data_IF_676501154937
#
_entry.id   IF_676501154937
#
_cell.length_a   1.000
_cell.length_b   1.000
_cell.length_c   1.000
_cell.angle_alpha   90.00
_cell.angle_beta   90.00
_cell.angle_gamma   90.00
#
_symmetry.space_group_name_H-M   'P 1'
#
loop_
_entity.id
_entity.type
_entity.pdbx_description
1 polymer ?
#
# COMPACT_ATOMS: atom_id res chain seq x y z
N UNK A 1 -8.53 -21.77 12.69
CA UNK A 1 -8.61 -21.95 11.35
C UNK A 1 -9.02 -21.08 10.97
N UNK A 2 -8.19 -20.02 10.80
CA UNK A 2 -8.70 -18.91 10.03
C UNK A 2 -8.79 -18.32 8.22
N UNK A 3 -10.13 -18.98 7.91
CA UNK A 3 -10.31 -18.78 6.52
C UNK A 3 -9.51 -17.27 5.90
N UNK A 4 -8.98 -17.30 5.05
CA UNK A 4 -8.71 -16.23 4.63
C UNK A 4 -9.56 -15.30 3.92
N UNK A 5 -10.15 -13.75 4.69
CA UNK A 5 -10.66 -13.20 4.06
C UNK A 5 -10.32 -12.79 2.43
N UNK A 6 -10.95 -12.88 1.64
CA UNK A 6 -10.77 -12.59 0.31
C UNK A 6 -11.54 -11.16 0.74
N UNK A 7 -10.53 -10.46 0.17
CA UNK A 7 -10.96 -8.65 0.26
C UNK A 7 -11.58 -9.06 -1.11
N UNK A 8 -12.36 -8.04 -1.61
CA UNK A 8 -12.61 -8.09 -3.59
C UNK A 8 -11.50 -6.69 -3.93
N UNK A 9 -11.05 -6.99 -4.82
CA UNK A 9 -10.24 -5.98 -5.42
C UNK A 9 -11.46 -4.79 -5.70
N UNK A 10 -11.42 -4.14 -4.86
CA UNK A 10 -10.05 -2.99 -5.13
C UNK A 10 -9.69 -2.44 -3.66
N UNK A 11 -10.20 -2.90 -2.73
CA UNK A 11 -9.83 -2.64 -1.81
C UNK A 11 -8.19 -2.83 -1.32
N UNK A 12 -7.47 -3.56 -2.04
CA UNK A 12 -6.12 -3.65 -1.63
C UNK A 12 -5.39 -2.76 -1.86
N UNK A 13 -5.23 -1.55 -2.66
CA UNK A 13 -4.37 -0.67 -2.50
C UNK A 13 -5.14 0.09 -1.57
N UNK A 14 -5.87 0.41 -0.85
CA UNK A 14 -6.55 1.41 -0.24
C UNK A 14 -5.66 1.11 0.92
N UNK A 15 -5.55 -0.05 1.51
CA UNK A 15 -4.56 -0.57 2.91
C UNK A 15 -3.20 -0.15 2.64
N UNK A 16 -2.70 0.35 1.47
CA UNK A 16 -1.05 0.55 1.46
C UNK A 16 -1.04 2.19 1.57
N UNK A 17 -2.16 2.55 1.32
CA UNK A 17 -2.08 4.02 1.54
C UNK A 17 -2.65 5.17 2.63
N UNK A 18 -3.35 4.14 3.55
CA UNK A 18 -4.03 4.60 5.27
C UNK A 18 -2.97 4.66 6.04
N UNK A 19 -1.48 4.03 6.42
CA UNK A 19 -0.47 3.97 6.91
C UNK A 19 0.07 5.64 6.33
N UNK A 20 0.13 6.21 5.92
CA UNK A 20 0.59 7.33 5.30
C UNK A 20 -0.11 8.32 5.18
N UNK A 21 -1.58 8.55 5.20
CA UNK A 21 -2.40 9.59 5.68
C UNK A 21 -2.55 9.26 7.16
N UNK A 22 -2.67 8.29 7.55
CA UNK A 22 -2.93 8.48 9.14
C UNK A 22 -1.38 9.21 10.01
N UNK A 23 0.15 8.69 9.30
CA UNK A 23 1.28 9.22 9.54
C UNK A 23 1.09 10.63 10.06
N UNK A 24 0.39 11.21 8.47
CA UNK A 24 0.72 12.56 8.36
C UNK A 24 -0.22 13.58 9.15
N UNK A 25 -1.55 12.96 9.55
CA UNK A 25 -2.72 13.41 10.14
C UNK A 25 -2.25 13.12 11.98
N UNK A 26 -1.21 12.43 12.31
CA UNK A 26 -0.98 12.28 13.43
C UNK A 26 0.30 13.26 13.69
N UNK A 27 0.77 13.23 12.74
CA UNK A 27 2.10 14.57 12.45
C UNK A 27 1.55 16.22 13.00
N UNK A 28 0.56 15.68 12.17
CA UNK A 28 -0.40 17.16 12.43
C UNK A 28 -0.52 17.46 13.55
N UNK A 29 -1.14 16.45 14.38
CA UNK A 29 -2.09 16.84 15.91
C UNK A 29 -0.83 17.24 16.55
N UNK A 30 0.47 15.98 16.39
CA UNK A 30 1.79 16.51 17.17
C UNK A 30 2.24 18.00 17.09
N UNK A 31 1.74 18.39 15.66
CA UNK A 31 2.12 19.89 15.86
C UNK A 31 1.32 20.90 16.41
N UNK A 32 0.12 20.57 16.07
CA UNK A 32 -1.06 21.24 17.23
C UNK A 32 -1.05 21.37 18.89
N UNK A 33 -0.16 19.70 19.28
CA UNK A 33 -0.04 19.71 20.90
C UNK A 33 1.50 20.84 21.45
N UNK A 34 2.08 21.58 19.97
CA UNK A 34 3.44 21.94 20.46
C UNK A 34 2.83 23.35 20.82
N UNK A 35 1.73 23.65 19.69
CA UNK A 35 0.69 24.79 19.58
C UNK A 35 -0.35 25.72 20.94
N UNK A 36 -0.88 24.08 21.15
CA UNK A 36 -1.96 24.88 21.97
C UNK A 36 -1.26 23.62 23.41
N UNK A 37 -1.98 24.26 24.42
CA UNK A 37 -2.05 24.15 25.80
C UNK A 37 -3.16 22.51 26.69
N UNK A 38 -4.33 21.70 25.19
CA UNK A 38 -4.99 21.19 25.72
C UNK A 38 -4.59 19.90 25.63
N UNK A 39 -5.45 19.83 26.58
CA UNK A 39 -5.14 18.08 26.97
C UNK A 39 -5.35 17.36 25.94
N UNK A 40 -6.24 17.32 25.64
CA UNK A 40 -6.52 16.18 24.60
C UNK A 40 -5.56 15.99 22.94
N UNK A 41 -4.70 16.82 22.78
CA UNK A 41 -3.81 16.45 22.01
C UNK A 41 -3.08 15.21 21.99
N UNK A 42 -2.40 15.23 22.92
CA UNK A 42 -1.53 13.95 23.24
C UNK A 42 -2.06 12.80 22.52
N UNK A 43 -3.23 12.77 23.14
CA UNK A 43 -4.23 11.35 23.13
C UNK A 43 -4.48 11.04 21.88
N UNK A 44 -4.80 11.89 20.71
CA UNK A 44 -5.30 11.52 19.79
C UNK A 44 -4.07 12.04 19.21
N UNK A 45 -2.97 12.23 18.80
CA UNK A 45 -1.92 11.94 18.49
C UNK A 45 -1.42 10.85 18.52
N UNK A 46 -1.04 10.09 19.84
CA UNK A 46 -0.92 8.91 20.02
C UNK A 46 -2.06 7.66 19.27
N UNK A 47 -2.98 7.91 19.49
CA UNK A 47 -3.85 6.64 18.97
C UNK A 47 -3.86 7.04 17.66
N UNK A 48 -3.71 8.08 16.74
CA UNK A 48 -4.08 8.09 14.81
C UNK A 48 -2.47 7.35 15.10
N UNK A 49 -1.26 7.55 15.30
CA UNK A 49 0.00 7.48 15.64
C UNK A 49 0.27 5.45 15.47
N UNK A 50 -0.36 5.45 16.56
CA UNK A 50 -0.91 3.89 17.13
C UNK A 50 -1.74 3.34 15.62
N UNK A 51 -2.23 3.71 15.24
CA UNK A 51 -3.60 3.32 13.83
C UNK A 51 -2.24 3.36 12.62
N UNK A 52 -1.87 4.46 13.03
CA UNK A 52 -0.79 4.00 11.56
C UNK A 52 0.24 3.09 11.59
N UNK A 53 0.67 2.78 12.53
CA UNK A 53 1.96 2.07 12.69
C UNK A 53 0.90 0.57 12.45
N UNK A 54 -0.25 0.25 13.44
CA UNK A 54 -0.77 -0.92 12.87
C UNK A 54 -1.16 -1.40 11.28
N UNK A 55 -1.59 -0.04 11.07
CA UNK A 55 -2.13 -0.57 10.00
C UNK A 55 -0.65 -0.15 8.53
N UNK A 56 0.62 0.11 8.65
CA UNK A 56 2.00 0.01 8.18
C UNK A 56 2.36 -1.39 8.50
N UNK A 57 1.92 -2.63 9.88
CA UNK A 57 2.32 -3.63 9.92
C UNK A 57 1.29 -4.36 8.55
N UNK A 58 0.68 -4.27 9.14
CA UNK A 58 -0.68 -4.90 8.23
C UNK A 58 -0.31 -4.92 6.78
N UNK A 59 -0.09 -3.43 6.34
CA UNK A 59 0.40 -3.29 4.98
C UNK A 59 1.70 -4.37 4.39
N UNK A 60 2.61 -4.45 5.33
CA UNK A 60 3.52 -5.35 5.24
C UNK A 60 3.81 -7.00 4.78
N UNK A 61 2.90 -7.47 6.22
CA UNK A 61 2.09 -8.79 6.10
C UNK A 61 1.49 -9.13 4.20
N UNK A 62 0.48 -7.85 4.40
CA UNK A 62 -0.23 -8.44 3.30
C UNK A 62 0.88 -8.69 2.07
N UNK A 63 1.60 -7.18 1.88
CA UNK A 63 2.45 -7.08 0.40
C UNK A 63 3.56 -7.89 0.36
N UNK A 64 4.01 -9.07 1.73
CA UNK A 64 5.01 -9.93 1.69
C UNK A 64 3.99 -11.29 1.26
N UNK A 65 2.97 -11.12 1.29
CA UNK A 65 2.36 -12.68 0.47
C UNK A 65 2.20 -12.30 -0.98
N UNK A 66 2.53 -11.78 -2.09
CA UNK A 66 2.44 -10.90 -3.15
C UNK A 66 3.51 -11.74 -3.95
N UNK A 67 2.65 -12.98 -4.47
CA UNK A 67 3.79 -14.14 -5.45
C UNK A 67 4.43 -12.94 -6.29
N UNK A 68 5.87 -12.56 -6.02
CA UNK A 68 6.68 -12.06 -6.87
C UNK A 68 7.25 -13.11 -7.92
N UNK A 69 6.65 -13.21 -9.17
CA UNK A 69 7.09 -14.11 -9.97
C UNK A 69 8.38 -14.30 -10.16
N UNK A 70 9.07 -14.79 -11.22
CA UNK A 70 10.77 -14.90 -11.85
C UNK A 70 10.42 -13.21 -12.77
N UNK A 71 11.03 -12.12 -11.85
CA UNK A 71 10.95 -10.97 -11.89
C UNK A 71 12.88 -10.75 -12.44
N UNK A 72 13.15 -9.93 -13.19
CA UNK A 72 14.18 -9.55 -13.92
C UNK A 72 15.07 -9.27 -13.09
N UNK A 73 16.29 -9.59 -13.10
CA UNK A 73 17.43 -9.00 -12.17
C UNK A 73 17.59 -7.99 -12.15
N UNK A 74 17.56 -6.90 -13.40
CA UNK A 74 17.46 -5.06 -13.04
C UNK A 74 16.48 -4.80 -12.49
N UNK A 75 15.54 -5.10 -11.93
CA UNK A 75 14.26 -4.96 -10.93
C UNK A 75 14.39 -5.08 -9.69
N UNK A 76 15.24 -5.91 -9.43
CA UNK A 76 15.63 -6.45 -7.72
C UNK A 76 16.57 -5.12 -6.92
N UNK A 77 17.30 -4.29 -7.56
CA UNK A 77 17.48 -2.96 -6.47
C UNK A 77 16.63 -2.58 -6.40
N UNK A 78 15.85 -2.07 -7.11
CA UNK A 78 14.30 -1.56 -7.36
C UNK A 78 13.61 -2.03 -5.76
N UNK A 79 13.17 -3.25 -6.20
CA UNK A 79 12.42 -4.10 -4.95
C UNK A 79 13.06 -3.79 -3.47
N UNK A 80 14.18 -4.30 -3.26
CA UNK A 80 14.85 -4.00 -2.16
C UNK A 80 14.93 -2.55 -1.65
N UNK A 81 14.95 -1.62 -2.48
CA UNK A 81 14.75 -0.47 -2.31
C UNK A 81 13.62 -0.31 -1.69
N UNK A 82 12.53 -0.55 -2.31
CA UNK A 82 10.84 -0.34 -1.70
C UNK A 82 10.77 -1.06 -0.87
N UNK A 83 11.27 -2.17 -0.58
CA UNK A 83 11.07 -3.45 1.05
C UNK A 83 11.91 -2.66 2.21
N UNK A 84 13.33 -1.75 1.98
CA UNK A 84 13.78 -0.90 3.08
C UNK A 84 13.51 0.35 3.12
N UNK A 85 12.71 1.11 2.64
CA UNK A 85 11.85 1.75 2.94
C UNK A 85 10.64 1.94 3.36
N UNK A 86 9.56 0.83 3.26
CA UNK A 86 8.85 0.15 3.92
C UNK A 86 9.26 -0.34 5.37
N UNK A 87 10.54 -1.23 6.01
CA UNK A 87 10.95 -1.52 6.52
C UNK A 87 10.94 -0.25 7.71
N UNK A 88 11.69 0.57 7.09
CA UNK A 88 12.35 2.13 7.60
C UNK A 88 11.03 2.36 8.61
N UNK A 89 9.97 2.76 7.01
CA UNK A 89 9.08 3.65 7.82
C UNK A 89 8.35 2.91 8.78
N UNK A 90 8.15 1.55 9.22
CA UNK A 90 7.17 0.88 9.91
C UNK A 90 8.32 0.84 11.30
N UNK A 91 9.56 0.94 11.60
CA UNK A 91 10.65 1.05 12.61
C UNK A 91 9.89 2.26 13.31
N UNK A 92 10.70 3.57 12.29
CA UNK A 92 10.08 4.82 12.68
C UNK A 92 8.36 4.71 13.37
N UNK A 93 7.51 4.11 12.46
CA UNK A 93 6.57 4.22 13.29
C UNK A 93 6.25 3.50 14.29
N UNK A 94 7.02 3.00 14.63
CA UNK A 94 6.97 2.04 15.83
C UNK A 94 7.58 3.28 17.12
N UNK A 95 8.54 3.64 16.83
CA UNK A 95 9.39 4.50 17.90
C UNK A 95 8.37 5.60 17.84
N UNK A 96 8.06 6.26 16.84
CA UNK A 96 7.16 7.50 16.72
C UNK A 96 6.17 7.56 17.59
N UNK A 97 5.66 5.93 17.86
CA UNK A 97 3.96 5.70 18.57
C UNK A 97 4.54 5.62 19.98
N UNK A 98 5.45 5.10 20.60
CA UNK A 98 6.41 5.03 21.72
C UNK A 98 6.63 6.28 22.33
N UNK A 99 7.17 7.24 21.50
CA UNK A 99 7.44 8.70 21.61
C UNK A 99 5.86 9.34 22.09
N UNK A 100 4.98 9.33 21.44
CA UNK A 100 3.97 9.64 21.63
C UNK A 100 2.92 9.30 22.90
N UNK A 101 3.61 8.03 23.43
CA UNK A 101 2.86 7.28 24.60
C UNK A 101 3.70 8.22 25.78
N UNK A 102 5.10 8.38 25.26
CA UNK A 102 5.37 8.72 26.60
C UNK A 102 5.46 10.24 26.83
N UNK A 103 4.94 11.18 26.08
CA UNK A 103 3.71 12.41 25.30
C UNK A 103 2.58 12.51 26.69
N UNK A 104 1.92 11.41 26.51
CA UNK A 104 0.56 11.05 27.04
C UNK A 104 0.94 11.22 28.85
N UNK A 105 1.62 10.24 29.25
CA UNK A 105 2.64 9.80 30.24
C UNK A 105 2.78 11.26 31.23
N UNK A 106 3.62 12.11 30.13
CA UNK A 106 4.85 12.99 30.70
C UNK A 106 3.73 14.22 30.61
N UNK A 107 2.13 14.19 30.36
CA UNK A 107 1.31 15.57 30.16
C UNK A 107 1.28 16.59 31.24
N UNK A 108 1.95 16.21 32.52
CA UNK A 108 1.95 17.24 33.32
C UNK A 108 2.64 18.31 33.96
N UNK A 109 3.54 17.89 33.31
CA UNK A 109 5.37 18.49 33.09
C UNK A 109 5.30 19.19 31.77
N UNK A 110 5.10 20.12 32.12
CA UNK A 110 5.11 21.18 30.57
C UNK A 110 6.10 21.78 29.87
N UNK A 111 7.25 21.34 30.22
CA UNK A 111 8.77 21.36 29.78
C UNK A 111 8.89 20.33 28.93
N UNK A 112 8.95 19.32 29.78
CA UNK A 112 8.99 17.64 29.25
C UNK A 112 7.68 17.28 28.08
N UNK A 113 6.49 17.71 28.47
CA UNK A 113 5.96 17.63 27.12
C UNK A 113 6.16 18.22 25.98
N UNK A 114 6.36 19.62 26.12
CA UNK A 114 6.58 20.14 24.87
C UNK A 114 8.43 19.41 23.95
N UNK A 115 9.15 19.41 25.12
CA UNK A 115 10.44 18.22 24.06
C UNK A 115 10.23 17.02 23.45
N UNK A 116 8.91 16.50 23.98
CA UNK A 116 8.71 14.53 23.14
C UNK A 116 7.49 15.24 22.67
N UNK A 117 6.63 16.28 22.28
CA UNK A 117 6.13 16.39 21.69
C UNK A 117 6.60 17.40 20.51
N UNK A 118 8.24 17.97 20.46
CA UNK A 118 8.54 18.32 19.27
C UNK A 118 9.69 16.95 18.70
N UNK A 119 9.87 16.10 19.49
CA UNK A 119 10.45 14.66 19.52
C UNK A 119 9.26 13.68 18.41
N UNK A 120 8.47 14.00 18.77
CA UNK A 120 7.17 13.42 18.00
C UNK A 120 6.91 13.50 16.62
N UNK A 121 7.00 14.75 17.03
CA UNK A 121 6.69 15.74 15.52
C UNK A 121 7.80 15.40 14.56
N UNK A 122 9.18 15.71 14.82
CA UNK A 122 10.17 15.48 13.56
C UNK A 122 10.34 13.82 13.59
N UNK A 123 10.16 12.91 14.41
CA UNK A 123 10.00 11.63 14.00
C UNK A 123 8.89 11.12 13.20
N UNK A 124 7.72 11.60 12.97
CA UNK A 124 6.58 11.79 12.34
C UNK A 124 6.58 12.49 11.12
N UNK A 125 7.63 13.18 11.17
CA UNK A 125 8.07 13.86 9.57
C UNK A 125 8.64 12.87 9.05
N UNK A 126 9.86 12.31 10.00
CA UNK A 126 10.66 11.49 8.66
C UNK A 126 9.99 9.85 8.50
N UNK A 127 8.90 9.48 9.35
CA UNK A 127 8.44 8.53 9.72
C UNK A 127 7.50 8.52 7.96
N UNK A 128 6.58 9.89 8.25
CA UNK A 128 5.98 10.38 6.36
C UNK A 128 6.80 10.23 5.48
N UNK A 129 8.31 10.74 5.26
CA UNK A 129 8.76 11.25 4.38
C UNK A 129 9.16 9.35 4.15
N UNK A 130 9.86 8.62 4.46
CA UNK A 130 10.34 7.30 4.77
C UNK A 130 8.73 6.47 3.97
N UNK A 131 7.32 6.72 4.36
CA UNK A 131 6.38 6.26 3.64
C UNK A 131 6.25 6.77 2.21
N UNK A 132 6.56 7.48 2.21
CA UNK A 132 6.52 8.50 0.63
C UNK A 132 7.35 8.08 0.32
N UNK A 133 8.44 7.65 0.36
CA UNK A 133 9.68 6.90 -0.65
C UNK A 133 9.42 5.09 -0.91
N UNK A 134 8.79 4.36 0.03
CA UNK A 134 8.34 3.22 -0.41
C UNK A 134 7.43 3.39 -1.29
N UNK A 135 6.26 4.22 -1.18
CA UNK A 135 5.01 4.65 -2.12
C UNK A 135 6.02 4.72 -3.32
N UNK A 136 6.44 5.69 -3.91
CA UNK A 136 6.98 5.88 -4.94
C UNK A 136 8.08 5.16 -5.43
N UNK A 137 8.63 3.96 -4.98
CA UNK A 137 9.19 3.31 -5.35
C UNK A 137 8.13 1.64 -6.00
N UNK A 138 6.82 1.44 -5.00
CA UNK A 138 5.75 0.95 -5.48
C UNK A 138 4.93 1.21 -6.61
N UNK A 139 4.99 2.70 -6.28
CA UNK A 139 4.64 3.48 -7.89
C UNK A 139 5.23 2.79 -8.96
N UNK A 140 6.82 2.82 -8.48
CA UNK A 140 7.46 2.48 -10.37
C UNK A 140 7.34 0.78 -10.69
N UNK A 141 7.34 0.03 -9.11
CA UNK A 141 7.30 -0.93 -9.86
C UNK A 141 5.91 -1.39 -10.02
N UNK A 142 4.69 -0.99 -10.03
CA UNK A 142 3.64 -1.00 -10.58
C UNK A 142 3.50 -0.62 -12.24
N UNK A 143 3.96 0.61 -12.15
CA UNK A 143 3.66 1.72 -13.56
C UNK A 143 4.85 0.98 -14.65
N UNK A 144 5.88 0.54 -13.98
CA UNK A 144 7.20 0.53 -15.12
C UNK A 144 7.23 -1.13 -15.70
N UNK A 145 7.01 -1.79 -14.60
CA UNK A 145 7.47 -3.28 -14.33
C UNK A 145 6.01 -3.95 -14.59
N UNK A 146 5.05 -3.66 -14.07
CA UNK A 146 3.64 -4.55 -14.03
C UNK A 146 3.79 -5.26 -13.07
N UNK A 147 4.25 -4.90 -11.89
CA UNK A 147 4.23 -5.81 -10.62
C UNK A 147 3.14 -5.96 -10.12
N UNK A 148 2.63 -6.97 -9.68
CA UNK A 148 1.63 -7.15 -8.66
C UNK A 148 0.19 -7.28 -9.95
N UNK A 149 0.30 -6.74 -11.13
CA UNK A 149 -0.57 -6.69 -11.94
C UNK A 149 -1.16 -8.29 -12.00
N UNK A 150 -2.67 -8.72 -11.92
CA UNK A 150 -2.62 -10.40 -12.76
C UNK A 150 -3.55 -9.19 -14.14
N UNK A 151 -2.70 -9.27 -15.16
CA UNK A 151 -2.98 -9.97 -16.35
C UNK A 151 -4.20 -10.40 -16.61
N UNK A 152 -5.24 -10.77 -16.56
CA UNK A 152 -6.10 -11.56 -17.92
C UNK A 152 -5.31 -12.18 -19.01
N UNK A 153 -5.02 -13.32 -18.60
CA UNK A 153 -4.51 -14.15 -19.88
C UNK A 153 -5.39 -13.91 -21.07
N UNK A 154 -4.39 -13.27 -22.48
CA UNK A 154 -5.16 -13.22 -23.10
C UNK A 154 -6.14 -13.85 -23.42
N UNK A 155 -7.55 -13.31 -23.92
CA UNK A 155 -8.57 -14.68 -23.94
C UNK A 155 -7.78 -14.85 -25.28
N UNK A 156 -7.63 -16.22 -25.22
CA UNK A 156 -8.06 -16.27 -27.09
C UNK A 156 -8.58 -15.92 -27.77
N UNK A 157 -8.86 -14.97 -28.37
CA UNK A 157 -9.96 -14.77 -29.23
C UNK A 157 -10.10 -16.24 -30.50
N UNK A 158 -10.72 -16.80 -29.87
CA UNK A 158 -11.64 -17.53 -30.98
C UNK A 158 -11.95 -16.72 -31.55
N UNK A 159 -11.17 -16.50 -33.04
CA UNK A 159 -11.86 -15.65 -34.28
C UNK A 159 -13.03 -15.92 -34.47
N UNK A 160 -14.30 -15.06 -34.53
CA UNK A 160 -15.66 -15.45 -34.74
C UNK A 160 -15.75 -16.33 -36.01
N UNK A 161 -15.75 -17.31 -36.29
CA UNK A 161 -15.37 -18.32 -37.19
C UNK A 161 -16.68 -17.06 -38.70
N UNK A 162 -15.69 -17.00 -39.28
CA UNK A 162 -15.72 -16.18 -40.98
C UNK A 162 -17.55 -16.11 -41.10
N UNK A 163 -18.44 -15.37 -41.63
CA UNK A 163 -20.06 -16.17 -41.97
C UNK A 163 -20.08 -16.57 -43.26
N UNK A 164 -18.89 -16.73 -44.10
CA UNK A 164 -18.41 -17.89 -45.39
C UNK A 164 -18.26 -18.97 -45.47
N UNK A 165 -17.79 -19.36 -43.98
CA UNK A 165 -16.81 -20.65 -44.18
C UNK A 165 -17.96 -21.38 -44.38
N UNK A 166 -19.13 -21.37 -44.62
CA UNK A 166 -20.47 -22.26 -44.50
C UNK A 166 -20.95 -22.72 -45.77
N UNK A 167 -20.00 -22.05 -46.78
CA UNK A 167 -20.99 -22.51 -48.38
C UNK A 167 -20.67 -23.75 -47.97
N UNK A 168 -21.06 -24.89 -47.88
CA UNK A 168 -21.08 -26.12 -48.32
C UNK A 168 -21.18 -26.26 -50.35
N UNK A 169 -20.45 -26.81 -51.25
CA UNK A 169 -20.95 -27.05 -52.72
C UNK A 169 -21.78 -28.12 -52.68
N UNK A 170 -23.07 -27.57 -53.06
CA UNK A 170 -24.29 -28.07 -53.51
C UNK A 170 -23.64 -29.18 -54.98
N UNK A 171 -24.18 -30.87 -54.37
CA UNK A 171 -24.05 -31.29 -55.30
C UNK A 171 -24.76 -30.79 -57.12
N UNK A 172 -24.08 -30.90 -58.06
CA UNK A 172 -24.42 -30.99 -59.43
C UNK A 172 -25.27 -32.07 -59.50
N UNK A 173 -26.43 -31.45 -60.43
CA UNK A 173 -27.49 -33.06 -60.92
C UNK A 173 -26.45 -33.63 -61.72
N UNK A 174 -26.46 -35.01 -62.32
CA UNK A 174 -26.09 -35.49 -63.42
C UNK A 174 -27.14 -35.02 -64.52
N UNK A 175 -27.01 -35.02 -65.55
CA UNK A 175 -27.28 -34.72 -67.06
C UNK A 175 -27.35 -35.76 -67.53
N UNK A 176 -28.69 -36.28 -67.58
CA UNK A 176 -29.10 -37.53 -68.53
C UNK A 176 -29.06 -37.64 -69.95
N UNK A 177 -27.93 -38.37 -70.68
CA UNK A 177 -28.36 -38.53 -71.96
C UNK A 177 -29.65 -38.66 -72.66
N UNK A 178 -29.89 -38.04 -73.80
CA UNK A 178 -30.17 -38.61 -75.12
C UNK A 178 -29.72 -38.18 -76.42
#
# INVERSE_FOLDING_TARGET
MFEPLEIPDPFHPAFAYYPIVLTLLGTLLAFGALLTRRAGFPFWTFLILLLATAAAQFALVTGGQEHLGQLPPMIAPLIQQHIEWSQRARNFGLITTCVALLSLMVARVPRVRRLVALATFALGLFTSYSGLRAAEQGRKLVFNYAVGVSTPAPATRSSPPLPWASVTPTASPAATRR
#
